data_IF_030264269463
#
_entry.id   IF_030264269463
#
_cell.length_a   1.000
_cell.length_b   1.000
_cell.length_c   1.000
_cell.angle_alpha   90.00
_cell.angle_beta   90.00
_cell.angle_gamma   90.00
#
_symmetry.space_group_name_H-M   'P 1'
#
loop_
_entity.id
_entity.type
_entity.pdbx_description
1 polymer ?
#
# COMPACT_ATOMS: atom_id res chain seq x y z
N UNK A 1 11.54 -4.82 35.39
CA UNK A 1 10.61 -4.94 34.47
C UNK A 1 10.82 -4.25 32.96
N UNK A 2 11.15 -5.30 32.20
CA UNK A 2 11.67 -4.44 30.71
C UNK A 2 10.62 -3.50 30.18
N UNK A 3 11.56 -2.41 29.46
CA UNK A 3 10.80 -1.06 28.71
C UNK A 3 10.39 -2.06 27.74
N UNK A 4 9.07 -1.43 27.26
CA UNK A 4 8.83 -1.40 25.50
C UNK A 4 9.20 0.06 25.02
N UNK A 5 10.60 0.62 25.20
CA UNK A 5 10.88 1.76 24.39
C UNK A 5 10.39 1.47 22.93
N UNK A 6 9.19 1.76 22.31
CA UNK A 6 9.28 1.28 20.60
C UNK A 6 8.11 2.06 20.06
N UNK A 7 8.58 3.43 19.34
CA UNK A 7 7.77 3.88 18.33
C UNK A 7 6.62 4.16 18.71
N UNK A 8 5.90 5.37 19.16
CA UNK A 8 4.35 6.31 18.83
C UNK A 8 4.99 6.86 17.54
N UNK A 9 5.40 6.57 16.31
CA UNK A 9 5.59 7.57 15.01
C UNK A 9 5.33 6.26 13.83
N UNK A 10 5.38 4.84 14.09
CA UNK A 10 4.98 3.63 12.36
C UNK A 10 3.15 3.42 12.83
N UNK A 11 2.20 4.22 12.98
CA UNK A 11 1.49 3.51 12.20
C UNK A 11 1.30 3.50 10.55
N UNK A 12 1.54 4.97 10.32
CA UNK A 12 1.38 5.09 8.78
C UNK A 12 2.16 4.35 7.53
N UNK A 13 3.02 4.03 8.27
CA UNK A 13 4.25 3.18 7.00
C UNK A 13 3.23 1.76 6.61
N UNK A 14 3.34 1.08 7.91
CA UNK A 14 2.61 -0.17 7.38
C UNK A 14 0.93 -0.43 6.45
N UNK A 15 0.62 0.70 6.74
CA UNK A 15 -0.76 1.29 6.15
C UNK A 15 -0.57 1.15 4.41
N UNK A 16 0.46 2.41 3.83
CA UNK A 16 1.29 2.39 2.60
C UNK A 16 1.83 1.28 2.21
N UNK A 17 2.43 0.19 2.96
CA UNK A 17 2.81 -1.12 2.68
C UNK A 17 1.75 -2.15 2.29
N UNK A 18 0.76 -1.78 2.98
CA UNK A 18 -0.81 -2.87 2.53
C UNK A 18 -0.80 -2.28 1.24
N UNK A 19 -1.26 -1.00 0.87
CA UNK A 19 -1.58 -0.95 -0.55
C UNK A 19 -0.67 -1.62 -1.40
N UNK A 20 0.73 -1.17 -1.19
CA UNK A 20 1.75 -1.51 -1.98
C UNK A 20 1.62 -3.14 -2.10
N UNK A 21 1.47 -3.95 -1.39
CA UNK A 21 1.20 -5.78 -1.24
C UNK A 21 -0.18 -5.78 -2.36
N UNK A 22 -1.42 -5.06 -1.64
CA UNK A 22 -2.51 -5.08 -2.94
C UNK A 22 -2.30 -4.97 -4.80
N UNK A 23 -0.96 -3.61 -4.68
CA UNK A 23 -0.69 -3.67 -5.75
C UNK A 23 0.09 -4.92 -6.33
N UNK A 24 0.64 -5.89 -6.03
CA UNK A 24 1.55 -6.38 -6.56
C UNK A 24 0.98 -7.68 -6.38
N UNK A 25 -0.27 -8.30 -5.99
CA UNK A 25 -1.22 -9.07 -6.21
C UNK A 25 -1.81 -8.83 -7.42
N UNK A 26 -2.28 -7.71 -7.42
CA UNK A 26 -3.34 -7.12 -8.85
C UNK A 26 -2.60 -7.22 -10.11
N UNK A 27 -1.06 -6.81 -9.99
CA UNK A 27 -0.07 -7.12 -10.90
C UNK A 27 -0.06 -8.74 -11.52
N UNK A 28 -0.29 -9.50 -10.56
CA UNK A 28 0.64 -10.79 -10.81
C UNK A 28 -0.81 -11.05 -11.36
N UNK A 29 -2.48 -10.93 -11.42
CA UNK A 29 -3.41 -11.05 -11.99
C UNK A 29 -3.02 -10.63 -13.57
N UNK A 30 -2.10 -9.35 -13.69
CA UNK A 30 -2.69 -8.99 -14.62
C UNK A 30 -1.24 -9.94 -16.04
N UNK A 31 -1.09 -9.34 -16.84
CA UNK A 31 0.41 -9.81 -17.40
C UNK A 31 1.10 -8.38 -17.81
N UNK A 32 1.90 -8.49 -16.77
CA UNK A 32 3.05 -7.39 -17.37
C UNK A 32 2.92 -6.59 -18.36
N UNK A 33 2.79 -7.37 -19.25
CA UNK A 33 3.04 -6.21 -21.21
C UNK A 33 1.62 -5.76 -21.36
N UNK A 34 0.97 -6.37 -20.59
CA UNK A 34 -0.73 -5.35 -20.66
C UNK A 34 -0.60 -4.31 -19.61
N UNK A 35 0.14 -2.94 -20.29
CA UNK A 35 0.60 -2.21 -19.26
C UNK A 35 -0.95 -1.10 -19.30
N UNK A 36 -2.04 -1.40 -19.64
CA UNK A 36 -3.31 -0.72 -19.11
C UNK A 36 -3.69 -1.60 -17.66
N UNK A 37 -3.55 -2.89 -17.67
CA UNK A 37 -3.73 -3.51 -16.61
C UNK A 37 -2.81 -2.77 -15.15
N UNK A 38 -1.72 -3.34 -15.81
CA UNK A 38 -1.24 -2.38 -14.59
C UNK A 38 -1.31 -0.57 -14.02
N UNK A 39 -1.22 -0.38 -15.32
CA UNK A 39 -1.61 1.38 -15.01
C UNK A 39 -2.78 1.60 -13.70
N UNK A 40 -4.09 0.79 -14.26
CA UNK A 40 -5.13 0.62 -13.14
C UNK A 40 -4.88 0.00 -12.13
N UNK A 41 -3.86 -0.75 -11.99
CA UNK A 41 -3.71 -1.34 -10.26
C UNK A 41 -2.94 -0.49 -9.81
N UNK A 42 -2.05 0.35 -10.17
CA UNK A 42 -1.73 1.23 -9.97
C UNK A 42 -2.07 2.36 -9.35
N UNK A 43 -3.02 2.93 -10.01
CA UNK A 43 -4.08 3.97 -10.20
C UNK A 43 -5.61 3.47 -9.07
N UNK A 44 -5.43 2.14 -8.60
CA UNK A 44 -6.77 1.44 -7.53
C UNK A 44 -5.88 1.60 -6.24
N UNK A 45 -4.58 1.31 -6.28
CA UNK A 45 -4.20 0.89 -4.93
C UNK A 45 -2.93 1.91 -4.76
N UNK A 46 -2.09 2.01 -5.57
CA UNK A 46 -1.06 3.46 -4.76
C UNK A 46 -1.37 4.82 -5.18
N UNK A 47 -2.51 5.27 -6.00
CA UNK A 47 -2.67 6.42 -6.07
C UNK A 47 -3.14 7.25 -5.16
N UNK A 48 -2.51 7.32 -3.77
CA UNK A 48 -2.79 7.90 -2.76
C UNK A 48 -2.97 9.40 -2.83
N UNK A 49 -4.35 10.19 -3.44
CA UNK A 49 -4.17 11.50 -2.82
C UNK A 49 -4.23 11.32 -1.01
N UNK A 50 -3.42 12.50 -0.30
CA UNK A 50 -3.12 11.84 0.71
C UNK A 50 -3.85 12.26 2.58
N UNK A 51 -5.09 11.55 2.19
CA UNK A 51 -6.01 11.55 2.90
C UNK A 51 -5.62 10.18 3.84
N UNK A 52 -4.49 9.84 4.49
CA UNK A 52 -4.99 9.31 5.87
C UNK A 52 -6.37 9.96 6.71
N UNK A 53 -6.71 8.78 7.14
CA UNK A 53 -7.99 8.45 8.33
C UNK A 53 -8.82 9.00 8.06
N UNK A 54 -9.95 8.29 7.94
CA UNK A 54 -11.47 8.03 8.70
C UNK A 54 -12.18 6.93 8.36
N UNK A 55 -12.15 5.43 8.71
CA UNK A 55 -13.03 4.84 9.24
C UNK A 55 -12.42 3.93 10.43
#
# INVERSE_FOLDING_TARGET
>A
MAEPNGSSGTAPLSERWAAVDDYFVCITECSLDDGTCVTRCMETHLKQDGASGAS
#
